data_IF_920156637820
#
_entry.id   IF_920156637820
#
_cell.length_a   1.000
_cell.length_b   1.000
_cell.length_c   1.000
_cell.angle_alpha   90.00
_cell.angle_beta   90.00
_cell.angle_gamma   90.00
#
_symmetry.space_group_name_H-M   'P 1'
#
loop_
_entity.id
_entity.type
_entity.pdbx_description
1 polymer ?
#
# COMPACT_ATOMS: atom_id res chain seq x y z
N UNK A 1 -15.74 14.99 -12.43
CA UNK A 1 -14.82 14.80 -10.77
C UNK A 1 -15.98 13.49 -10.38
N UNK A 2 -15.68 12.59 -9.39
CA UNK A 2 -16.27 11.93 -9.06
C UNK A 2 -17.26 12.68 -8.05
N UNK A 3 -18.54 12.20 -7.59
CA UNK A 3 -19.05 12.73 -6.54
C UNK A 3 -18.56 12.48 -5.55
N UNK A 4 -19.31 13.59 -4.35
CA UNK A 4 -18.32 13.08 -2.22
C UNK A 4 -19.16 11.65 -2.24
N UNK A 5 -20.27 10.48 -2.37
CA UNK A 5 -20.50 9.84 -2.34
C UNK A 5 -20.08 8.80 -3.11
N UNK A 6 -19.84 8.82 -4.50
CA UNK A 6 -18.85 8.06 -5.83
C UNK A 6 -17.96 7.66 -4.66
N UNK A 7 -17.33 9.06 -3.67
CA UNK A 7 -15.78 8.98 -3.57
C UNK A 7 -15.76 8.43 -1.97
N UNK A 8 -16.90 8.30 -1.49
CA UNK A 8 -17.33 7.61 -0.37
C UNK A 8 -17.47 6.34 -0.59
N UNK A 9 -17.77 5.79 -1.74
CA UNK A 9 -18.04 4.35 -1.73
C UNK A 9 -16.64 3.80 -2.22
N UNK A 10 -16.11 4.26 -2.87
CA UNK A 10 -14.78 3.80 -3.67
C UNK A 10 -13.51 3.66 -1.75
N UNK A 11 -13.74 4.64 -1.00
CA UNK A 11 -12.83 4.62 -0.03
C UNK A 11 -13.20 3.36 0.98
N UNK A 12 -14.51 3.39 1.06
CA UNK A 12 -15.55 2.30 1.72
C UNK A 12 -14.85 0.83 0.99
N UNK A 13 -15.18 0.64 0.16
CA UNK A 13 -14.42 -0.83 -0.74
C UNK A 13 -13.23 -0.88 -0.60
N UNK A 14 -12.24 -0.36 -0.96
CA UNK A 14 -10.93 -0.15 -0.80
C UNK A 14 -10.78 -0.69 0.70
N UNK A 15 -11.28 0.07 1.47
CA UNK A 15 -10.98 0.14 2.65
C UNK A 15 -10.97 -1.52 3.17
N UNK A 16 -12.10 -2.20 3.19
CA UNK A 16 -12.76 -3.59 3.22
C UNK A 16 -11.98 -4.71 2.76
N UNK A 17 -11.23 -4.25 1.82
CA UNK A 17 -10.10 -5.19 0.85
C UNK A 17 -8.66 -5.00 1.24
N UNK A 18 -8.50 -4.10 2.50
CA UNK A 18 -6.97 -3.92 3.15
C UNK A 18 -7.45 -4.72 4.21
N UNK A 19 -5.94 -5.79 4.50
CA UNK A 19 -5.81 -5.95 6.50
C UNK A 19 -5.81 -5.37 6.89
N UNK A 20 -5.40 -3.56 6.85
CA UNK A 20 -5.24 -2.19 7.72
C UNK A 20 -6.42 -1.81 7.98
N UNK A 21 -7.57 -2.04 7.22
CA UNK A 21 -9.22 -1.59 7.12
C UNK A 21 -8.98 -0.05 6.81
N UNK A 22 -8.28 0.46 6.29
CA UNK A 22 -7.81 1.77 5.58
C UNK A 22 -7.44 1.71 4.14
N UNK A 23 -7.66 3.18 3.63
CA UNK A 23 -6.53 3.53 2.07
C UNK A 23 -5.38 3.96 2.56
N UNK A 24 -4.42 3.47 1.74
CA UNK A 24 -3.01 4.01 1.79
C UNK A 24 -2.85 6.19 1.98
N UNK A 25 -2.08 6.46 2.87
CA UNK A 25 -1.86 7.73 2.76
C UNK A 25 -0.24 8.04 1.81
N UNK A 26 -0.30 8.78 1.48
CA UNK A 26 1.05 9.70 0.86
C UNK A 26 2.37 9.24 1.72
N UNK A 27 2.02 9.10 3.19
CA UNK A 27 3.10 9.50 4.13
C UNK A 27 3.46 7.64 3.91
N UNK A 28 2.30 6.89 3.82
CA UNK A 28 2.79 5.20 3.72
C UNK A 28 3.76 4.65 2.97
N UNK A 29 3.76 5.83 1.68
CA UNK A 29 4.74 5.39 0.77
C UNK A 29 6.17 6.09 0.91
N UNK A 30 6.11 7.46 1.23
CA UNK A 30 6.60 8.16 1.25
C UNK A 30 7.95 7.83 2.16
N UNK A 31 7.33 6.93 3.29
CA UNK A 31 8.13 6.44 4.98
C UNK A 31 8.85 4.88 3.93
N UNK A 32 8.53 4.02 3.06
CA UNK A 32 9.27 3.05 2.71
C UNK A 32 9.99 3.76 1.44
N UNK A 33 9.93 4.92 0.37
CA UNK A 33 10.93 5.22 -0.40
C UNK A 33 11.92 5.77 0.95
N UNK A 34 11.80 6.66 1.75
CA UNK A 34 12.71 6.79 2.53
C UNK A 34 13.50 5.44 3.92
N UNK A 35 13.23 5.03 4.03
CA UNK A 35 14.14 3.50 4.12
C UNK A 35 14.64 3.00 3.29
N UNK A 36 14.15 2.47 2.18
CA UNK A 36 14.86 2.28 0.63
C UNK A 36 16.06 2.85 0.25
N UNK A 37 16.04 4.49 0.84
CA UNK A 37 17.24 5.26 0.49
C UNK A 37 18.04 5.30 1.36
N UNK A 38 17.93 4.76 2.66
CA UNK A 38 18.60 5.14 4.02
C UNK A 38 19.66 3.51 3.66
N UNK A 39 20.92 3.84 4.77
CA UNK A 39 22.23 2.98 5.18
C UNK A 39 21.13 1.65 5.41
N UNK A 40 20.18 1.33 6.20
CA UNK A 40 19.33 0.98 6.81
C UNK A 40 18.78 -0.79 6.09
N UNK A 41 18.46 0.10 4.56
CA UNK A 41 18.36 -0.78 3.86
C UNK A 41 19.25 -1.61 2.77
N UNK A 42 20.82 -1.28 2.62
CA UNK A 42 22.54 -1.23 2.09
C UNK A 42 22.37 -2.92 1.37
N UNK A 43 21.30 -3.93 1.93
CA UNK A 43 21.72 -5.33 1.68
C UNK A 43 20.34 -5.75 0.51
N UNK A 44 19.08 -4.72 0.67
CA UNK A 44 18.04 -5.07 -0.14
C UNK A 44 18.27 -3.71 -1.64
N UNK A 45 18.34 -4.65 -3.15
CA UNK A 45 18.56 -4.94 -4.38
C UNK A 45 17.20 -5.26 -5.02
N UNK A 46 16.90 -4.78 -6.15
CA UNK A 46 16.45 -5.85 -7.25
C UNK A 46 14.88 -6.14 -6.88
N UNK A 47 14.34 -5.71 -5.70
CA UNK A 47 12.89 -5.96 -5.23
C UNK A 47 11.62 -5.55 -5.63
N UNK A 48 10.66 -5.67 -5.51
CA UNK A 48 9.09 -5.07 -6.03
C UNK A 48 8.81 -5.01 -4.45
N UNK A 49 8.71 -3.72 -3.85
CA UNK A 49 7.83 -3.44 -2.10
C UNK A 49 6.66 -3.07 -2.81
N UNK A 50 5.85 -4.49 -1.90
CA UNK A 50 3.93 -3.93 -2.05
C UNK A 50 3.81 -3.15 -0.62
N UNK A 51 3.13 -1.68 -0.99
CA UNK A 51 2.93 -0.68 -0.44
C UNK A 51 1.53 -0.14 0.00
N UNK A 52 0.48 -1.43 0.06
CA UNK A 52 -1.05 -1.05 -0.02
C UNK A 52 -2.14 -1.72 1.38
N UNK A 53 -1.01 -1.72 2.54
CA UNK A 53 -2.47 -1.90 3.71
C UNK A 53 -2.27 -3.25 3.26
N UNK A 54 -1.92 -4.59 2.74
CA UNK A 54 -2.54 -6.00 2.69
C UNK A 54 -3.78 -6.21 1.80
N UNK A 55 -3.45 -5.20 1.05
CA UNK A 55 -4.61 -5.70 -0.26
C UNK A 55 -4.80 -6.31 -1.15
N UNK A 56 -3.37 -6.32 -1.66
CA UNK A 56 -2.97 -7.93 -2.36
C UNK A 56 -3.15 -9.31 -1.18
N UNK A 57 -4.08 -9.61 -1.59
CA UNK A 57 -4.16 -11.06 -1.06
C UNK A 57 -3.82 -11.85 -1.82
N UNK A 58 -2.95 -13.27 -1.26
CA UNK A 58 -2.49 -14.90 -1.51
C UNK A 58 -1.72 -15.10 -2.66
N UNK A 59 -2.04 -14.93 -3.60
CA UNK A 59 -1.43 -15.75 -4.62
C UNK A 59 0.52 -15.49 -5.19
N UNK A 60 0.74 -14.27 -4.95
CA UNK A 60 2.02 -13.86 -5.68
C UNK A 60 3.51 -14.67 -4.76
N UNK A 61 3.31 -15.57 -3.52
CA UNK A 61 4.26 -15.69 -2.64
C UNK A 61 4.30 -16.80 -2.46
N UNK A 62 2.97 -17.74 -2.83
CA UNK A 62 2.78 -19.13 -2.75
C UNK A 62 2.27 -19.65 -3.87
N UNK A 63 3.71 -19.36 -5.26
CA UNK A 63 3.88 -20.30 -6.11
C UNK A 63 5.68 -20.46 -6.21
#
# INVERSE_FOLDING_TARGET
GKSEEEWRSIVKEISSKTALGRIGKPEDIANVALFLASEDSDFITGQIIVVDGGRQDFFTHSI
#
